data_IF_275022209858
#
_entry.id   IF_275022209858
#
_cell.length_a   1.000
_cell.length_b   1.000
_cell.length_c   1.000
_cell.angle_alpha   90.00
_cell.angle_beta   90.00
_cell.angle_gamma   90.00
#
_symmetry.space_group_name_H-M   'P 1'
#
loop_
_entity.id
_entity.type
_entity.pdbx_description
1 polymer ?
#
# COMPACT_ATOMS: atom_id res chain seq x y z
N UNK A 1 23.18 24.16 1.51
CA UNK A 1 22.42 22.90 2.05
C UNK A 1 21.54 22.65 0.57
N UNK A 2 22.33 21.79 -0.02
CA UNK A 2 21.53 20.47 -0.66
C UNK A 2 20.73 19.76 0.35
N UNK A 3 18.75 20.46 0.09
CA UNK A 3 17.90 19.56 1.19
C UNK A 3 18.09 18.14 0.44
N UNK A 4 18.93 16.91 0.85
CA UNK A 4 18.21 15.35 0.03
C UNK A 4 16.91 15.53 0.08
N UNK A 5 16.09 15.03 -0.84
CA UNK A 5 14.39 14.67 -0.96
C UNK A 5 14.21 13.64 -0.14
N UNK A 6 13.45 14.04 0.71
CA UNK A 6 13.08 13.03 1.87
C UNK A 6 12.00 11.59 0.70
N UNK A 7 12.73 10.80 1.36
CA UNK A 7 11.97 9.18 0.81
C UNK A 7 10.73 8.87 1.93
N UNK A 8 9.65 9.11 0.57
CA UNK A 8 8.34 8.64 1.75
C UNK A 8 7.90 7.47 1.21
N UNK A 9 7.51 6.40 1.75
CA UNK A 9 6.89 4.85 1.07
C UNK A 9 5.88 4.38 2.17
N UNK A 10 4.63 4.69 1.56
CA UNK A 10 3.13 3.78 1.50
C UNK A 10 3.27 2.39 1.56
N UNK A 11 3.11 1.89 2.17
CA UNK A 11 2.77 0.46 2.25
C UNK A 11 1.35 -0.03 1.83
N UNK A 12 1.16 -0.50 0.85
CA UNK A 12 -0.33 -1.12 0.85
C UNK A 12 -0.12 -2.26 0.94
N UNK A 13 -0.92 -2.72 1.89
CA UNK A 13 -1.53 -4.33 2.50
C UNK A 13 -2.30 -4.86 1.14
N UNK A 14 -1.84 -5.97 0.50
CA UNK A 14 -2.25 -6.42 -0.58
C UNK A 14 -3.11 -7.93 0.15
N UNK A 15 -4.02 -8.88 0.02
CA UNK A 15 -4.32 -10.03 0.44
C UNK A 15 -3.85 -11.33 -0.13
N UNK A 16 -3.35 -11.48 0.14
CA UNK A 16 -2.97 -13.11 -0.56
C UNK A 16 -3.88 -14.16 -1.60
N UNK A 17 -5.00 -13.83 -1.02
CA UNK A 17 -6.62 -14.62 -1.10
C UNK A 17 -7.32 -13.54 -2.26
N UNK A 18 -6.67 -12.71 -2.52
CA UNK A 18 -7.32 -11.61 -3.82
C UNK A 18 -6.66 -10.82 -4.52
N UNK A 19 -6.52 -11.23 -5.88
CA UNK A 19 -5.71 -10.11 -7.14
C UNK A 19 -6.77 -9.17 -6.77
N UNK A 20 -6.56 -7.80 -6.56
CA UNK A 20 -6.46 -6.42 -6.36
C UNK A 20 -5.28 -5.46 -7.25
N UNK A 21 -6.15 -4.25 -7.49
CA UNK A 21 -5.97 -3.53 -8.56
C UNK A 21 -4.45 -3.01 -7.75
N UNK A 22 -3.20 -2.60 -8.29
CA UNK A 22 -1.66 -1.89 -7.74
C UNK A 22 -2.06 -0.54 -8.45
N UNK A 23 -1.71 0.55 -7.61
CA UNK A 23 -1.68 1.67 -8.59
C UNK A 23 -0.08 1.89 -8.79
N UNK A 24 0.17 2.82 -9.95
CA UNK A 24 1.54 2.76 -10.22
C UNK A 24 1.63 4.28 -9.90
N UNK A 25 2.25 4.19 -8.64
CA UNK A 25 3.00 5.46 -7.73
C UNK A 25 3.75 5.33 -7.05
N UNK A 26 4.79 5.40 -7.40
CA UNK A 26 6.08 5.47 -6.22
C UNK A 26 6.14 5.54 -4.88
N UNK A 27 4.71 6.85 -4.29
CA UNK A 27 4.66 6.50 -3.23
C UNK A 27 4.13 5.43 -2.46
N UNK A 28 3.30 4.54 -3.24
CA UNK A 28 2.77 2.88 -2.93
C UNK A 28 3.79 2.18 -3.37
N UNK A 29 4.17 1.47 -2.12
CA UNK A 29 4.79 0.25 -2.39
C UNK A 29 3.86 -0.87 -1.94
N UNK A 30 3.60 -1.72 -3.06
CA UNK A 30 2.77 -2.99 -2.56
C UNK A 30 3.46 -4.28 -2.11
N UNK A 31 2.94 -4.75 -0.88
CA UNK A 31 3.21 -5.94 -0.20
C UNK A 31 2.01 -6.74 -0.24
N UNK A 32 2.45 -8.00 -0.22
CA UNK A 32 1.35 -9.17 0.63
C UNK A 32 1.81 -9.41 1.21
N UNK A 33 0.19 -9.64 2.35
CA UNK A 33 0.64 -9.23 3.54
C UNK A 33 0.31 -10.67 4.28
N UNK A 34 1.22 -11.48 4.47
CA UNK A 34 1.14 -12.64 5.67
C UNK A 34 1.02 -13.72 4.47
N UNK A 35 2.73 -12.79 3.73
CA UNK A 35 2.94 -13.88 2.43
C UNK A 35 3.60 -15.44 2.84
N UNK A 36 3.82 -15.54 4.41
CA UNK A 36 4.13 -16.83 4.81
C UNK A 36 3.35 -17.60 4.81
N UNK A 37 2.19 -17.39 4.41
CA UNK A 37 0.77 -18.16 4.73
C UNK A 37 0.11 -18.58 2.75
N UNK A 38 0.74 -18.04 2.18
CA UNK A 38 0.61 -17.79 0.59
C UNK A 38 0.46 -19.24 -0.28
N UNK A 39 -0.33 -20.21 -0.30
CA UNK A 39 0.21 -21.30 -0.77
C UNK A 39 -0.05 -21.45 -2.29
N UNK A 40 -0.48 -20.33 -2.73
CA UNK A 40 -0.72 -19.92 -4.14
C UNK A 40 0.55 -18.81 -4.59
N UNK A 41 1.91 -18.85 -4.23
CA UNK A 41 2.77 -17.77 -4.99
C UNK A 41 3.12 -17.44 -6.52
N UNK A 42 2.89 -18.90 -7.10
CA UNK A 42 3.88 -18.81 -8.50
C UNK A 42 2.84 -17.58 -9.71
N UNK A 43 4.23 -17.19 -10.16
CA UNK A 43 3.74 -15.90 -10.91
C UNK A 43 3.13 -14.57 -10.12
N UNK A 44 3.56 -14.41 -8.46
CA UNK A 44 3.13 -13.16 -7.96
C UNK A 44 4.04 -12.40 -8.33
N UNK A 45 4.07 -11.17 -8.97
CA UNK A 45 4.74 -9.98 -9.62
C UNK A 45 4.92 -9.34 -7.97
N UNK A 46 4.38 -9.35 -6.97
CA UNK A 46 4.24 -8.29 -5.94
C UNK A 46 4.77 -8.61 -4.60
N UNK A 47 6.10 -8.26 -4.01
CA UNK A 47 6.66 -9.04 -3.04
C UNK A 47 6.23 -9.04 -1.71
N UNK A 48 6.47 -9.94 -1.21
CA UNK A 48 5.98 -10.23 0.13
C UNK A 48 6.74 -10.02 1.36
N UNK A 49 5.80 -9.65 2.50
CA UNK A 49 6.04 -9.06 3.79
C UNK A 49 6.74 -10.66 4.53
N UNK A 50 7.56 -12.11 3.89
CA UNK A 50 8.07 -13.03 4.74
C UNK A 50 9.32 -13.04 4.03
N UNK A 51 9.96 -11.67 4.02
CA UNK A 51 11.56 -11.85 3.36
C UNK A 51 12.33 -10.93 4.72
N UNK A 52 13.86 -11.66 4.73
CA UNK A 52 14.38 -10.79 5.81
C UNK A 52 13.83 -10.84 6.86
N UNK A 53 14.13 -9.65 8.08
CA UNK A 53 13.20 -10.28 9.34
C UNK A 53 11.89 -10.00 9.30
N UNK A 54 11.07 -10.50 9.96
CA UNK A 54 9.61 -10.43 9.18
C UNK A 54 8.57 -11.68 10.73
N UNK A 55 7.68 -11.15 10.66
CA UNK A 55 6.62 -11.77 11.05
C UNK A 55 5.40 -11.97 10.50
N UNK A 56 5.78 -12.15 9.41
CA UNK A 56 4.53 -12.82 8.16
C UNK A 56 3.59 -13.88 8.58
N UNK A 57 3.77 -15.33 9.02
CA UNK A 57 3.18 -16.22 10.10
C UNK A 57 2.47 -15.57 10.88
N UNK A 58 2.33 -14.49 11.03
CA UNK A 58 1.18 -14.09 12.64
C UNK A 58 0.42 -13.36 12.03
N UNK A 59 0.01 -13.07 10.68
CA UNK A 59 -0.82 -12.80 10.15
C UNK A 59 -2.16 -12.60 10.35
N UNK A 60 -2.78 -13.48 11.19
CA UNK A 60 -3.71 -14.35 11.85
C UNK A 60 -4.09 -13.05 12.69
N UNK A 61 -3.15 -12.86 13.83
CA UNK A 61 -3.41 -11.93 14.66
C UNK A 61 -3.35 -10.77 14.40
N UNK A 62 -2.16 -10.36 13.55
CA UNK A 62 -1.36 -8.91 13.44
C UNK A 62 -2.15 -8.30 12.39
N UNK A 63 -2.92 -8.90 11.36
CA UNK A 63 -3.78 -8.20 10.00
C UNK A 63 -2.41 -7.54 9.39
N UNK A 64 -2.32 -6.42 8.84
CA UNK A 64 -1.58 -6.14 7.64
C UNK A 64 -0.22 -5.54 8.95
N UNK A 65 -0.40 -5.32 9.93
CA UNK A 65 0.96 -4.89 10.94
C UNK A 65 2.17 -5.87 10.52
N UNK A 66 1.70 -7.01 9.97
CA UNK A 66 2.87 -7.75 9.49
C UNK A 66 3.64 -7.01 8.43
N UNK A 67 2.91 -6.32 7.30
CA UNK A 67 3.87 -5.23 6.66
C UNK A 67 4.26 -4.35 7.04
N UNK A 68 3.18 -3.64 8.38
CA UNK A 68 4.22 -2.55 8.81
C UNK A 68 5.80 -3.05 9.73
N UNK A 69 5.82 -4.52 9.98
CA UNK A 69 6.77 -4.60 10.63
C UNK A 69 8.02 -4.56 9.74
N UNK A 70 7.57 -5.36 8.99
CA UNK A 70 8.22 -6.25 7.81
C UNK A 70 9.13 -4.67 7.36
N UNK A 71 8.38 -3.77 7.29
CA UNK A 71 8.70 -2.26 6.34
C UNK A 71 9.44 -1.28 7.26
N UNK A 72 9.52 -1.86 8.81
CA UNK A 72 10.41 -1.28 9.45
C UNK A 72 11.49 -2.05 9.63
N UNK A 73 11.45 -3.29 9.24
CA UNK A 73 12.83 -4.09 9.26
C UNK A 73 13.70 -4.16 8.09
N UNK A 74 12.84 -3.64 6.93
CA UNK A 74 13.65 -3.82 5.61
C UNK A 74 14.00 -2.96 4.59
N UNK A 75 12.70 -1.92 4.90
CA UNK A 75 13.35 -0.93 4.53
C UNK A 75 13.62 0.55 4.74
N UNK A 76 14.46 1.18 3.48
CA UNK A 76 14.67 2.69 4.56
C UNK A 76 14.09 3.91 3.63
N UNK A 77 13.25 4.33 4.74
CA UNK A 77 12.72 5.75 4.26
C UNK A 77 12.95 6.95 5.45
N UNK A 78 12.86 8.00 4.89
CA UNK A 78 12.32 8.85 6.20
C UNK A 78 10.59 9.24 6.82
N UNK A 79 9.92 8.68 5.81
CA UNK A 79 8.13 8.25 6.23
C UNK A 79 7.87 7.25 6.00
N UNK A 80 7.48 6.47 7.20
CA UNK A 80 6.78 5.36 6.48
C UNK A 80 4.90 5.62 6.57
N UNK A 81 4.08 5.22 6.04
CA UNK A 81 2.86 5.03 5.59
C UNK A 81 2.15 3.18 5.13
N UNK A 82 1.10 3.40 5.58
CA UNK A 82 0.20 2.25 5.49
C UNK A 82 -1.03 2.32 5.51
N UNK A 83 -1.54 1.47 4.10
CA UNK A 83 -2.64 1.22 3.41
C UNK A 83 -3.32 0.02 3.07
N UNK A 84 -4.55 -0.42 3.32
CA UNK A 84 -4.97 -1.30 2.94
C UNK A 84 -5.31 -1.24 1.45
N UNK A 85 -5.57 -2.48 0.58
CA UNK A 85 -5.44 -2.86 -1.14
C UNK A 85 -6.54 -2.28 -1.88
N UNK A 86 -7.86 -1.36 -0.81
CA UNK A 86 -9.39 -0.68 -1.29
C UNK A 86 -9.14 0.46 -0.63
N UNK A 87 -8.51 1.02 0.26
CA UNK A 87 -8.24 2.14 0.85
C UNK A 87 -7.06 2.88 0.56
N UNK A 88 -6.99 4.09 -0.08
CA UNK A 88 -5.90 4.53 -0.32
C UNK A 88 -6.00 6.22 0.26
N UNK A 89 -4.92 6.29 0.30
CA UNK A 89 -4.72 7.85 0.82
C UNK A 89 -4.35 9.18 -0.32
N UNK A 90 -5.62 10.01 -0.70
CA UNK A 90 -5.29 10.74 -2.13
C UNK A 90 -5.08 11.95 -1.30
N UNK A 91 -3.72 12.69 -2.39
CA UNK A 91 -2.73 13.77 -1.82
C UNK A 91 -3.47 15.11 -2.69
N UNK A 92 -4.65 14.77 -3.27
CA UNK A 92 -5.41 16.00 -4.22
C UNK A 92 -5.52 17.52 -3.20
N UNK A 93 -4.61 17.98 -4.17
CA UNK A 93 -5.33 19.81 -3.52
C UNK A 93 -6.58 20.35 -3.45
N UNK A 94 -7.64 19.31 -4.39
CA UNK A 94 -8.49 20.03 -4.58
C UNK A 94 -9.60 19.13 -3.30
N UNK A 95 -10.52 20.21 -2.66
CA UNK A 95 -11.59 19.54 -2.06
C UNK A 95 -12.90 18.84 -2.81
N UNK A 96 -13.33 17.22 -2.51
CA UNK A 96 -14.44 16.67 -3.23
C UNK A 96 -15.18 15.97 -2.37
N UNK A 97 -16.22 16.73 -1.79
CA UNK A 97 -17.26 16.18 -0.61
C UNK A 97 -17.40 14.49 -0.39
N UNK A 98 -17.53 14.64 1.39
CA UNK A 98 -16.68 12.56 1.43
C UNK A 98 -18.51 12.18 2.45
N UNK A 99 -18.04 11.10 2.79
CA UNK A 99 -19.69 10.74 4.03
C UNK A 99 -18.69 11.38 5.24
N UNK A 100 -19.84 11.19 6.20
CA UNK A 100 -19.51 11.55 7.77
C UNK A 100 -18.18 10.77 8.23
N UNK A 101 -17.28 10.69 7.71
CA UNK A 101 -15.78 10.33 8.20
C UNK A 101 -14.51 10.85 6.92
N UNK A 102 -15.38 11.47 6.60
CA UNK A 102 -14.18 11.92 5.37
C UNK A 102 -13.73 11.38 4.34
N UNK A 103 -14.30 10.08 3.87
CA UNK A 103 -14.07 9.35 3.55
C UNK A 103 -14.65 9.22 1.62
N UNK A 104 -14.07 9.21 0.89
CA UNK A 104 -14.38 9.56 -0.32
C UNK A 104 -14.71 8.02 -0.96
N UNK A 105 -16.09 7.52 -0.84
CA UNK A 105 -16.66 5.78 -1.21
C UNK A 105 -16.92 5.85 -2.60
N UNK A 106 -16.29 4.66 -3.26
CA UNK A 106 -16.94 4.23 -4.60
C UNK A 106 -16.72 2.72 -4.37
N UNK A 107 -17.61 2.49 -5.28
CA UNK A 107 -18.05 0.77 -5.52
C UNK A 107 -17.26 -0.10 -6.08
N UNK A 108 -15.81 0.14 -6.47
CA UNK A 108 -14.75 -0.24 -6.76
C UNK A 108 -13.24 0.75 -6.84
N UNK A 109 -12.41 0.26 -6.96
CA UNK A 109 -11.29 1.06 -7.41
C UNK A 109 -11.00 0.75 -8.86
N UNK A 110 -11.34 1.35 -9.51
CA UNK A 110 -11.11 1.17 -11.17
C UNK A 110 -10.10 2.31 -11.43
N UNK A 111 -9.63 2.07 -12.95
CA UNK A 111 -9.02 3.11 -13.80
C UNK A 111 -9.58 4.44 -13.64
N UNK A 112 -10.76 4.70 -13.82
CA UNK A 112 -11.27 6.09 -13.85
C UNK A 112 -11.37 6.66 -12.22
N UNK A 113 -11.62 5.33 -11.86
CA UNK A 113 -11.55 6.22 -9.70
C UNK A 113 -10.04 6.42 -9.48
N UNK A 114 -9.44 5.94 -9.56
CA UNK A 114 -7.79 6.15 -9.16
C UNK A 114 -7.48 7.34 -10.14
N UNK A 115 -8.11 7.85 -11.63
CA UNK A 115 -7.75 9.17 -11.71
C UNK A 115 -8.20 10.10 -11.71
N UNK A 116 -10.17 9.72 -10.87
CA UNK A 116 -10.52 11.06 -10.10
C UNK A 116 -10.01 11.18 -9.03
N UNK A 117 -9.44 10.43 -8.49
CA UNK A 117 -8.32 10.61 -7.00
C UNK A 117 -7.24 10.84 -6.84
N UNK A 118 -6.89 10.83 -7.99
CA UNK A 118 -5.46 11.36 -8.37
C UNK A 118 -4.16 10.54 -7.87
N UNK A 119 -4.58 9.45 -7.78
CA UNK A 119 -3.60 8.06 -6.94
C UNK A 119 -2.45 7.39 -8.40
N UNK A 120 -2.79 7.63 -9.27
CA UNK A 120 -1.39 7.58 -10.52
C UNK A 120 -0.55 8.67 -9.92
N UNK A 121 0.63 8.19 -10.80
CA UNK A 121 1.93 8.68 -10.38
C UNK A 121 1.86 9.85 -12.47
N UNK A 122 1.12 10.95 -11.92
CA UNK A 122 1.10 12.14 -12.35
C UNK A 122 2.54 12.94 -12.54
N UNK A 123 3.63 12.26 -13.24
CA UNK A 123 4.87 13.20 -12.81
C UNK A 123 4.36 14.39 -13.72
N UNK A 124 4.65 15.54 -12.46
CA UNK A 124 4.30 17.03 -12.96
C UNK A 124 5.65 17.47 -13.62
#
# INVERSE_FOLDING_TARGET
>A
MKTTAKKIAIFVSHRIDLKSMVIDNPLYVPVRCGAALDENDEGNVIMGDNTGDNISEKRISFCEYTVQYWAWKNYDADYYGLCHYRRYLSFMDSFMPGNDYDVRMENNLSVRTAELYQLFNKSK
#
